data_IF_493071379658
#
_entry.id   IF_493071379658
#
_cell.length_a   1.000
_cell.length_b   1.000
_cell.length_c   1.000
_cell.angle_alpha   90.00
_cell.angle_beta   90.00
_cell.angle_gamma   90.00
#
_symmetry.space_group_name_H-M   'P 1'
#
loop_
_entity.id
_entity.type
_entity.pdbx_description
1 polymer ?
#
# COMPACT_ATOMS: atom_id res chain seq x y z
N UNK A 1 -1.55 -10.00 16.70
CA UNK A 1 -0.41 -10.17 15.64
C UNK A 1 0.01 -11.42 14.85
N UNK A 2 0.06 -12.42 15.35
CA UNK A 2 0.43 -13.73 15.22
C UNK A 2 -0.24 -13.70 13.57
N UNK A 3 -1.09 -13.76 13.26
CA UNK A 3 -1.49 -13.59 11.69
C UNK A 3 -0.65 -12.58 10.55
N UNK A 4 -1.08 -10.99 10.89
CA UNK A 4 -0.06 -10.55 10.42
C UNK A 4 1.21 -10.72 9.93
N UNK A 5 2.29 -11.19 11.12
CA UNK A 5 3.43 -11.09 11.17
C UNK A 5 3.63 -12.69 9.99
N UNK A 6 2.63 -13.68 10.76
CA UNK A 6 2.87 -14.87 9.31
C UNK A 6 2.72 -14.21 8.18
N UNK A 7 1.54 -13.74 7.75
CA UNK A 7 1.54 -13.01 6.33
C UNK A 7 2.30 -11.99 5.78
N UNK A 8 2.74 -11.03 6.37
CA UNK A 8 3.66 -10.49 6.10
C UNK A 8 5.16 -10.50 5.92
N UNK A 9 5.41 -11.79 6.49
CA UNK A 9 6.78 -12.54 6.62
C UNK A 9 6.97 -13.78 5.37
N UNK A 10 5.56 -13.89 4.64
CA UNK A 10 6.10 -14.90 3.28
C UNK A 10 6.91 -14.05 2.59
N UNK A 11 7.85 -14.55 2.52
CA UNK A 11 9.03 -14.05 1.58
C UNK A 11 8.01 -13.82 -0.01
N UNK A 12 7.19 -14.49 0.07
CA UNK A 12 6.46 -13.81 -1.85
C UNK A 12 5.71 -12.71 -1.64
N UNK A 13 5.60 -12.10 0.15
CA UNK A 13 4.94 -10.53 0.07
C UNK A 13 6.11 -10.03 0.43
N UNK A 14 6.66 -10.42 0.91
CA UNK A 14 7.96 -9.48 2.16
C UNK A 14 8.90 -9.08 0.24
N UNK A 15 9.36 -9.66 -0.36
CA UNK A 15 9.96 -9.55 -1.49
C UNK A 15 9.52 -8.85 -2.74
N UNK A 16 8.64 -7.79 -2.37
CA UNK A 16 7.97 -7.13 -3.00
C UNK A 16 7.41 -5.79 -2.48
N UNK A 17 8.04 -5.39 -0.95
CA UNK A 17 7.94 -4.36 0.16
C UNK A 17 9.24 -3.75 0.18
N UNK A 18 9.35 -2.90 0.35
CA UNK A 18 10.67 -2.32 0.31
C UNK A 18 10.82 -1.72 2.04
N UNK A 19 10.71 -1.75 2.80
CA UNK A 19 10.63 -1.54 4.38
C UNK A 19 10.50 -2.87 5.00
N UNK A 20 10.02 -4.15 4.36
CA UNK A 20 9.96 -5.31 5.36
C UNK A 20 10.88 -6.43 5.27
N UNK A 21 11.64 -6.82 6.37
CA UNK A 21 12.46 -7.39 6.28
C UNK A 21 12.70 -9.14 6.18
N UNK A 22 13.40 -9.62 5.66
CA UNK A 22 13.23 -11.53 5.91
C UNK A 22 14.18 -12.06 6.33
N UNK A 23 14.02 -12.90 8.01
CA UNK A 23 12.89 -13.33 8.03
C UNK A 23 12.06 -11.75 8.41
N UNK A 24 10.64 -12.09 8.82
CA UNK A 24 10.04 -11.30 9.28
C UNK A 24 9.76 -11.64 10.81
N UNK A 25 10.01 -10.84 12.15
CA UNK A 25 9.83 -11.23 13.54
C UNK A 25 8.46 -10.90 14.18
N UNK A 26 8.07 -11.35 15.48
CA UNK A 26 6.79 -10.43 16.23
C UNK A 26 7.38 -9.21 16.83
N UNK A 27 8.37 -9.45 16.98
CA UNK A 27 9.00 -7.92 17.04
C UNK A 27 9.08 -7.14 16.18
N UNK A 28 9.28 -7.41 14.88
CA UNK A 28 9.06 -6.54 13.89
C UNK A 28 7.81 -5.64 13.69
N UNK A 29 6.73 -6.73 14.03
CA UNK A 29 5.54 -6.68 13.66
C UNK A 29 4.53 -5.80 14.88
N UNK A 30 5.33 -6.08 16.00
CA UNK A 30 5.02 -5.27 17.20
C UNK A 30 5.68 -3.56 17.11
N UNK A 31 6.68 -3.62 16.69
CA UNK A 31 7.65 -2.44 16.19
C UNK A 31 6.69 -1.58 15.33
N UNK A 32 5.96 -2.23 14.37
CA UNK A 32 5.14 -1.70 13.33
C UNK A 32 4.08 -0.97 13.67
N UNK A 33 3.63 -2.06 14.39
CA UNK A 33 2.24 -1.73 15.39
C UNK A 33 2.03 -0.73 16.42
N UNK A 34 3.05 -0.71 17.24
CA UNK A 34 3.45 0.66 17.70
C UNK A 34 3.52 1.69 17.20
N UNK A 35 4.59 2.15 16.19
CA UNK A 35 4.35 3.20 15.39
C UNK A 35 3.12 3.71 14.77
N UNK A 36 2.30 2.71 14.45
CA UNK A 36 1.18 2.94 13.37
C UNK A 36 -0.26 2.92 14.15
N UNK A 37 -0.56 2.60 14.97
CA UNK A 37 -1.13 2.51 16.44
C UNK A 37 -1.07 4.32 17.38
N UNK A 38 -1.92 4.61 17.58
CA UNK A 38 -1.79 6.48 17.94
C UNK A 38 -1.37 7.40 17.37
N UNK A 39 -0.66 6.82 15.85
CA UNK A 39 -0.35 8.25 14.96
C UNK A 39 -1.49 9.05 14.24
N UNK A 40 -1.70 10.23 15.11
CA UNK A 40 -2.22 11.48 14.80
C UNK A 40 -1.68 12.46 14.30
N UNK A 41 -0.45 12.36 14.27
CA UNK A 41 0.29 13.56 14.59
C UNK A 41 0.99 13.63 12.79
N UNK A 42 1.61 12.24 12.32
CA UNK A 42 2.62 12.21 11.13
C UNK A 42 1.83 12.42 9.75
N UNK A 43 0.32 12.45 9.57
CA UNK A 43 -0.39 12.73 8.60
C UNK A 43 -0.31 11.51 7.85
N UNK A 44 0.30 10.15 8.39
CA UNK A 44 0.06 8.93 7.82
C UNK A 44 -1.10 8.05 8.67
N UNK A 45 -2.02 7.60 7.50
CA UNK A 45 -3.01 6.93 8.44
C UNK A 45 -3.07 5.07 7.84
N UNK A 46 -3.03 4.34 8.93
CA UNK A 46 -2.68 2.96 8.01
C UNK A 46 -4.22 2.22 8.10
N UNK A 47 -4.79 1.34 7.58
CA UNK A 47 -5.71 0.77 7.17
C UNK A 47 -5.64 -0.57 7.51
N UNK A 48 -6.05 -1.66 8.49
CA UNK A 48 -6.46 -3.06 8.49
C UNK A 48 -7.43 -3.21 7.45
N UNK A 49 -6.66 -4.13 6.51
CA UNK A 49 -7.71 -5.86 5.56
C UNK A 49 -8.23 -6.70 6.60
N UNK A 50 -9.66 -6.53 7.10
CA UNK A 50 -9.73 -7.90 7.63
C UNK A 50 -11.20 -8.38 6.44
N UNK A 51 -10.99 -9.81 6.78
CA UNK A 51 -12.00 -10.76 5.68
C UNK A 51 -12.37 -11.85 6.74
N UNK A 52 -13.38 -11.55 7.00
CA UNK A 52 -14.19 -12.56 8.22
C UNK A 52 -13.88 -12.71 9.32
N UNK A 53 -13.11 -11.51 9.95
CA UNK A 53 -13.09 -11.17 11.37
C UNK A 53 -11.20 -11.52 11.07
N UNK A 54 -10.66 -11.85 10.00
CA UNK A 54 -9.04 -11.83 10.33
C UNK A 54 -8.29 -11.33 9.81
N UNK A 55 -7.16 -10.62 10.02
CA UNK A 55 -6.50 -9.84 9.70
C UNK A 55 -5.88 -10.39 8.09
N UNK A 56 -5.67 -9.73 6.82
CA UNK A 56 -5.67 -10.20 5.81
C UNK A 56 -4.65 -9.15 5.27
N UNK A 57 -4.31 -8.16 5.06
CA UNK A 57 -2.95 -6.73 4.83
C UNK A 57 -3.41 -5.63 5.84
N UNK A 58 -2.90 -4.85 5.29
CA UNK A 58 -2.91 -3.26 4.94
C UNK A 58 -2.87 -2.49 4.13
N UNK A 59 -3.38 -1.17 4.62
CA UNK A 59 -3.19 -0.17 3.43
C UNK A 59 -2.76 1.20 4.15
N UNK A 60 -1.92 2.08 3.33
CA UNK A 60 -1.82 3.14 4.20
C UNK A 60 -1.57 4.16 3.53
N UNK A 61 -2.29 5.41 3.81
CA UNK A 61 -2.44 6.50 2.74
C UNK A 61 -1.74 7.79 3.70
N UNK A 62 -1.25 8.92 2.75
CA UNK A 62 -0.52 9.97 3.95
C UNK A 62 1.29 9.82 3.86
N UNK A 63 1.81 10.70 4.85
CA UNK A 63 2.66 10.93 5.42
C UNK A 63 3.13 12.87 4.79
N UNK A 64 3.73 13.26 5.70
CA UNK A 64 4.48 14.90 5.25
C UNK A 64 5.72 14.86 4.66
N UNK A 65 5.30 14.67 3.31
CA UNK A 65 6.62 15.44 2.10
C UNK A 65 5.46 15.98 0.60
N UNK A 66 5.91 16.76 0.30
CA UNK A 66 5.66 17.75 -0.59
C UNK A 66 4.86 16.43 -1.93
N UNK A 67 4.61 15.26 -1.45
CA UNK A 67 3.06 14.32 -2.00
C UNK A 67 2.87 13.14 -1.15
N UNK A 68 1.89 12.81 -0.72
CA UNK A 68 1.92 11.82 0.08
C UNK A 68 1.76 10.96 -0.65
N UNK A 69 1.67 9.27 0.02
CA UNK A 69 1.92 8.31 -0.17
C UNK A 69 1.41 7.30 -0.25
N UNK A 70 0.54 6.17 -1.23
CA UNK A 70 -0.62 5.33 -0.80
C UNK A 70 0.65 3.95 -1.31
N UNK A 71 0.59 3.57 0.00
CA UNK A 71 1.31 2.13 0.11
C UNK A 71 0.52 0.93 0.45
N UNK A 72 0.31 -0.66 0.36
CA UNK A 72 -0.14 -2.00 0.82
C UNK A 72 0.62 -2.89 0.54
N UNK A 73 -0.08 -3.85 1.38
CA UNK A 73 -0.03 -5.70 1.16
C UNK A 73 -1.51 -6.15 1.64
N UNK A 74 -1.19 -7.44 1.18
CA UNK A 74 -1.95 -8.62 1.19
C UNK A 74 -1.41 -10.06 1.17
N UNK A 75 -1.90 -10.36 2.43
CA UNK A 75 -1.43 -11.66 2.46
C UNK A 75 -1.58 -12.84 1.60
N UNK A 76 -0.50 -13.76 1.02
CA UNK A 76 -0.34 -14.15 -0.46
C UNK A 76 -1.39 -15.43 -0.60
N UNK A 77 -2.64 -15.77 0.59
CA UNK A 77 -3.46 -16.47 0.54
C UNK A 77 -5.42 -15.47 -0.24
N UNK A 78 -4.73 -14.24 -0.09
CA UNK A 78 -5.97 -13.03 -0.88
C UNK A 78 -5.79 -12.66 -1.81
N UNK A 79 -4.69 -13.35 -2.45
CA UNK A 79 -4.36 -12.49 -4.25
C UNK A 79 -5.34 -12.66 -5.09
N UNK A 80 -5.60 -12.30 -6.51
CA UNK A 80 -5.81 -12.62 -7.29
C UNK A 80 -7.63 -12.42 -7.33
N UNK A 81 -8.08 -11.66 -6.22
CA UNK A 81 -9.66 -12.04 -5.73
C UNK A 81 -10.43 -10.29 -5.58
N UNK A 82 -9.30 -9.47 -6.39
CA UNK A 82 -9.77 -8.05 -6.06
C UNK A 82 -10.33 -7.18 -5.06
N UNK A 83 -9.84 -7.79 -3.51
CA UNK A 83 -9.63 -7.48 -2.59
C UNK A 83 -8.83 -6.46 -2.36
N UNK A 84 -7.85 -6.20 -2.58
CA UNK A 84 -6.63 -4.86 -2.70
C UNK A 84 -7.30 -3.75 -3.57
N UNK A 85 -7.78 -3.98 -4.79
CA UNK A 85 -8.69 -3.02 -5.42
C UNK A 85 -9.54 -2.37 -4.71
N UNK A 86 -10.27 -2.64 -4.51
CA UNK A 86 -11.66 -2.42 -3.18
C UNK A 86 -11.04 -2.00 -1.74
N UNK A 87 -9.93 -2.33 -1.37
CA UNK A 87 -9.71 -1.54 0.20
C UNK A 87 -8.67 -0.48 -0.14
N UNK A 88 -7.79 -0.27 -1.40
CA UNK A 88 -7.24 0.28 -2.16
C UNK A 88 -8.16 2.09 -2.34
N UNK A 89 -9.38 1.59 -2.61
CA UNK A 89 -10.48 2.66 -3.18
C UNK A 89 -10.76 3.26 -1.94
N UNK A 90 -11.28 2.49 -0.94
CA UNK A 90 -11.90 2.66 0.33
C UNK A 90 -10.78 4.04 1.18
N UNK A 91 -9.53 3.64 0.82
CA UNK A 91 -8.47 4.00 1.31
C UNK A 91 -8.28 5.56 0.70
N UNK A 92 -8.22 5.33 -0.62
CA UNK A 92 -8.13 6.54 -1.03
C UNK A 92 -9.20 7.43 -1.20
N UNK A 93 -10.63 6.97 -0.81
CA UNK A 93 -11.74 8.02 -0.76
C UNK A 93 -11.52 8.68 -0.01
N UNK A 94 -11.47 7.84 1.41
CA UNK A 94 -11.23 8.52 2.72
C UNK A 94 -9.94 9.97 3.27
N UNK A 95 -8.77 9.09 2.00
CA UNK A 95 -7.35 10.46 1.82
C UNK A 95 -8.19 11.39 1.42
N UNK A 96 -9.34 11.61 0.61
CA UNK A 96 -9.50 12.61 -0.82
C UNK A 96 -10.70 13.54 -0.07
N UNK A 97 -11.39 12.75 0.61
CA UNK A 97 -12.37 13.42 1.19
C UNK A 97 -12.24 13.83 2.61
N UNK A 98 -11.05 13.40 3.46
CA UNK A 98 -10.77 14.24 4.68
C UNK A 98 -9.51 15.04 4.70
N UNK A 99 -9.34 15.27 3.27
CA UNK A 99 -7.73 16.36 3.02
C UNK A 99 -7.74 16.74 2.30
N UNK A 100 -6.96 18.15 1.93
CA UNK A 100 -6.82 18.96 0.59
C UNK A 100 -5.88 18.60 -0.38
N UNK A 101 -5.75 16.65 0.00
CA UNK A 101 -4.91 16.54 -0.98
C UNK A 101 -4.95 16.48 -2.81
N UNK A 102 -4.15 16.90 -2.98
CA UNK A 102 -4.33 16.99 -5.00
C UNK A 102 -4.05 15.63 -5.71
N UNK A 103 -2.77 15.31 -5.54
CA UNK A 103 -2.20 13.77 -5.81
C UNK A 103 -1.09 13.29 -4.69
N UNK A 104 -1.67 12.24 -4.93
CA UNK A 104 -1.11 11.01 -4.16
C UNK A 104 0.29 9.89 -5.11
N UNK A 105 0.95 9.73 -4.55
CA UNK A 105 2.02 8.53 -5.01
C UNK A 105 1.63 7.67 -4.83
N UNK A 106 2.46 6.73 -5.82
CA UNK A 106 2.73 4.90 -4.93
C UNK A 106 3.92 4.83 -6.19
N UNK A 107 4.35 3.76 -5.67
CA UNK A 107 5.52 2.81 -6.46
C UNK A 107 5.39 1.77 -6.11
N UNK A 108 5.58 0.28 -6.71
CA UNK A 108 6.42 -0.98 -7.21
C UNK A 108 7.17 -1.33 -7.63
N UNK A 109 7.95 -2.21 -7.50
CA UNK A 109 8.83 -2.65 -8.95
C UNK A 109 8.29 -3.46 -9.87
N UNK A 110 8.99 -3.10 -10.64
CA UNK A 110 8.70 -3.37 -12.60
C UNK A 110 8.69 -4.98 -12.37
N UNK A 111 8.81 -6.01 -12.05
CA UNK A 111 8.74 -7.11 -11.71
C UNK A 111 7.79 -7.11 -10.71
N UNK A 112 6.59 -6.44 -10.60
CA UNK A 112 5.65 -6.52 -9.81
C UNK A 112 4.33 -6.47 -10.18
N UNK A 113 4.05 -7.05 -11.12
CA UNK A 113 3.18 -6.76 -11.98
C UNK A 113 1.21 -6.79 -11.55
N UNK A 114 1.57 -7.61 -10.40
CA UNK A 114 0.06 -7.79 -9.64
C UNK A 114 -0.20 -6.05 -9.23
N UNK A 115 0.40 -5.15 -8.15
CA UNK A 115 1.13 -4.39 -7.89
C UNK A 115 0.53 -2.81 -8.71
N UNK A 116 1.27 -3.66 -10.04
CA UNK A 116 0.96 -2.42 -11.49
C UNK A 116 -0.51 -2.67 -11.94
N UNK A 117 -0.90 -3.60 -11.72
CA UNK A 117 -2.72 -3.99 -12.27
C UNK A 117 -3.21 -3.33 -11.33
N UNK A 118 -2.92 -3.73 -9.86
CA UNK A 118 -4.39 -2.75 -8.94
C UNK A 118 -3.99 -0.95 -9.11
N UNK A 119 -2.53 -0.84 -9.04
CA UNK A 119 -2.38 1.29 -9.12
C UNK A 119 -3.42 1.67 -10.58
N UNK A 120 -3.35 0.65 -11.27
CA UNK A 120 -4.04 1.00 -13.01
C UNK A 120 -5.62 0.71 -12.48
N UNK A 121 -6.06 -0.17 -11.78
CA UNK A 121 -7.36 -0.32 -11.73
C UNK A 121 -7.93 0.79 -10.61
N UNK A 122 -7.11 1.39 -9.58
CA UNK A 122 -7.25 2.52 -8.94
C UNK A 122 -6.68 3.84 -9.04
N UNK A 123 -6.65 3.72 -10.87
CA UNK A 123 -6.43 4.95 -11.70
C UNK A 123 -5.54 5.56 -11.70
N UNK A 124 -4.66 5.17 -11.17
CA UNK A 124 -2.71 5.46 -10.91
C UNK A 124 -2.61 5.85 -12.86
N UNK A 125 -1.40 7.20 -12.87
CA UNK A 125 -0.51 7.06 -13.87
C UNK A 125 0.12 8.03 -13.93
N UNK A 126 1.30 7.99 -14.90
CA UNK A 126 2.42 8.59 -15.07
C UNK A 126 3.61 7.81 -14.58
N UNK A 127 3.91 6.91 -15.26
CA UNK A 127 4.80 5.88 -15.03
C UNK A 127 6.17 6.44 -15.21
N UNK A 128 7.29 6.97 -14.03
CA UNK A 128 8.70 6.58 -14.35
C UNK A 128 9.56 6.21 -13.05
N UNK A 129 10.32 6.00 -13.92
CA UNK A 129 11.45 5.01 -13.54
C UNK A 129 12.03 5.32 -12.35
N UNK A 130 12.39 4.49 -11.04
CA UNK A 130 12.48 4.83 -9.97
C UNK A 130 13.39 3.28 -9.41
N UNK A 131 14.33 3.94 -8.21
CA UNK A 131 15.04 2.07 -7.67
C UNK A 131 14.19 2.13 -6.23
N UNK A 132 13.55 0.97 -5.82
CA UNK A 132 13.60 1.07 -4.97
C UNK A 132 14.47 -0.09 -4.27
N UNK A 133 15.06 0.38 -2.94
CA UNK A 133 15.52 -0.45 -1.75
C UNK A 133 14.93 -1.88 -0.86
N UNK A 134 14.80 -3.05 -1.43
CA UNK A 134 14.22 -4.15 -1.31
C UNK A 134 14.94 -5.09 0.36
N UNK A 135 14.28 -4.52 1.37
CA UNK A 135 14.79 -5.05 2.69
C UNK A 135 15.15 -6.56 3.18
N UNK A 136 14.02 -7.23 2.30
CA UNK A 136 14.11 -8.87 2.38
C UNK A 136 15.12 -9.22 1.25
N UNK A 137 15.10 -8.39 0.21
CA UNK A 137 15.88 -8.43 -0.38
C UNK A 137 17.79 -8.38 -0.70
N UNK A 138 17.98 -7.48 0.36
CA UNK A 138 19.17 -6.56 0.77
C UNK A 138 19.68 -5.84 -0.38
N UNK A 139 18.71 -5.87 -1.67
CA UNK A 139 18.86 -5.39 -3.20
C UNK A 139 18.15 -3.93 -3.36
N UNK A 140 18.90 -3.08 -3.99
CA UNK A 140 18.14 -1.87 -5.14
C UNK A 140 17.32 -2.31 -6.11
N UNK A 141 16.50 -2.27 -6.43
CA UNK A 141 15.28 -2.74 -7.81
C UNK A 141 15.20 -2.02 -8.77
N UNK A 142 14.63 -1.69 -10.26
CA UNK A 142 13.93 -1.39 -10.51
C UNK A 142 12.55 -1.30 -10.64
N UNK A 143 11.51 -0.22 -10.56
CA UNK A 143 10.62 0.40 -10.19
C UNK A 143 9.95 0.99 -10.93
N UNK A 144 8.47 1.47 -10.85
CA UNK A 144 7.87 2.59 -11.47
C UNK A 144 7.41 3.06 -9.93
N UNK A 145 7.61 4.62 -10.12
CA UNK A 145 6.46 5.47 -9.78
C UNK A 145 5.34 5.78 -10.30
N UNK A 146 3.96 5.58 -9.64
CA UNK A 146 3.12 6.37 -10.22
C UNK A 146 2.32 7.45 -9.26
N UNK A 147 1.54 7.88 -10.20
CA UNK A 147 0.22 9.21 -9.41
C UNK A 147 -1.22 9.10 -9.57
N UNK A 148 -1.85 9.22 -8.47
CA UNK A 148 -3.46 9.45 -8.77
C UNK A 148 -3.92 10.88 -8.13
N UNK A 149 -4.31 11.69 -9.61
CA UNK A 149 -5.11 13.26 -8.80
C UNK A 149 -6.80 12.90 -8.55
N UNK A 150 -6.64 13.80 -7.74
CA UNK A 150 -8.28 13.88 -7.29
C UNK A 150 -9.26 14.45 -8.09
N UNK A 151 -8.90 14.75 -8.99
CA UNK A 151 -9.89 14.84 -10.35
C UNK A 151 -10.13 13.80 -11.25
N UNK A 152 -9.43 13.13 -11.54
CA UNK A 152 -8.90 11.91 -12.17
C UNK A 152 -9.97 10.79 -10.81
N UNK A 153 -9.29 10.92 -9.26
CA UNK A 153 -9.93 9.95 -9.25
C UNK A 153 -11.68 10.28 -9.07
N UNK A 154 -12.29 11.37 -9.09
CA UNK A 154 -13.47 11.56 -8.99
C UNK A 154 -13.80 11.42 -10.14
N UNK A 155 -13.74 11.60 -11.38
CA UNK A 155 -14.51 11.25 -12.74
C UNK A 155 -14.64 9.89 -12.65
N UNK A 156 -12.90 8.71 -12.20
CA UNK A 156 -13.10 7.37 -11.96
C UNK A 156 -14.66 7.56 -11.10
N UNK A 157 -14.69 7.78 -10.34
CA UNK A 157 -16.07 7.50 -9.33
C UNK A 157 -17.20 7.40 -10.02
N UNK A 158 -17.60 9.06 -10.77
CA UNK A 158 -18.48 9.47 -11.28
C UNK A 158 -18.47 8.48 -12.37
N UNK A 159 -18.38 8.28 -13.11
CA UNK A 159 -18.48 7.17 -14.33
C UNK A 159 -19.25 5.31 -14.24
N UNK A 160 -18.81 5.44 -13.20
CA UNK A 160 -19.00 3.80 -12.51
C UNK A 160 -20.40 4.11 -12.26
N UNK A 161 -21.41 4.90 -12.30
CA UNK A 161 -23.15 4.70 -12.43
C UNK A 161 -24.20 4.52 -13.47
#
# INVERSE_FOLDING_TARGET
>A
MPEITRLIGDFAVSRMLSVVPHPYSVEDAETWFLQTEGQTGNGERVFAIELDSRAAGAVSVGKPAEAPEFGYWLGRSYWGRGFMTEAGRAALAWLFETTDTQTVMSGALDENTASLNVLSKLGFTGAHTYSLSVKSRGETLPGMRVQLSRERFETLKGGAS
#
